data_IF_914900972170
#
_entry.id   IF_914900972170
#
_cell.length_a   1.000
_cell.length_b   1.000
_cell.length_c   1.000
_cell.angle_alpha   90.00
_cell.angle_beta   90.00
_cell.angle_gamma   90.00
#
_symmetry.space_group_name_H-M   'P 1'
#
loop_
_entity.id
_entity.type
_entity.pdbx_description
1 polymer ?
#
# COMPACT_ATOMS: atom_id res chain seq x y z
N UNK A 1 -23.78 -28.32 -90.14
CA UNK A 1 -23.25 -28.79 -89.06
C UNK A 1 -22.04 -28.60 -88.36
N UNK A 2 -21.30 -27.71 -87.70
CA UNK A 2 -20.06 -27.50 -87.31
C UNK A 2 -20.02 -27.08 -86.03
N UNK A 3 -19.48 -28.16 -84.76
CA UNK A 3 -19.64 -28.10 -83.56
C UNK A 3 -18.78 -26.50 -82.59
N UNK A 4 -19.39 -27.01 -81.65
CA UNK A 4 -19.53 -25.98 -80.56
C UNK A 4 -17.82 -25.57 -80.37
N UNK A 5 -17.24 -24.09 -79.66
CA UNK A 5 -16.74 -24.52 -77.95
C UNK A 5 -16.89 -23.12 -77.76
N UNK A 6 -17.51 -23.16 -76.98
CA UNK A 6 -17.71 -22.37 -75.63
C UNK A 6 -16.39 -21.83 -74.80
N UNK A 7 -15.70 -20.88 -74.88
CA UNK A 7 -14.36 -20.17 -74.11
C UNK A 7 -15.07 -20.10 -72.72
N UNK A 8 -15.27 -21.06 -71.89
CA UNK A 8 -15.24 -21.15 -70.16
C UNK A 8 -14.21 -19.88 -69.44
N UNK A 9 -14.95 -18.58 -69.64
CA UNK A 9 -13.71 -17.54 -68.93
C UNK A 9 -14.00 -17.99 -67.34
N UNK A 10 -12.85 -18.53 -67.21
CA UNK A 10 -12.08 -19.01 -65.63
C UNK A 10 -12.15 -17.46 -65.17
N UNK A 11 -12.92 -16.67 -64.52
CA UNK A 11 -12.63 -15.84 -63.57
C UNK A 11 -11.37 -16.19 -62.47
N UNK A 12 -10.51 -15.37 -63.24
CA UNK A 12 -8.96 -15.57 -62.24
C UNK A 12 -10.31 -14.92 -60.79
N UNK A 13 -9.81 -15.32 -59.65
CA UNK A 13 -9.64 -14.80 -58.41
C UNK A 13 -8.63 -13.38 -58.36
N UNK A 14 -8.60 -12.23 -58.52
CA UNK A 14 -7.45 -11.36 -58.68
C UNK A 14 -6.74 -11.78 -57.21
N UNK A 15 -5.47 -12.37 -57.20
CA UNK A 15 -4.48 -12.67 -56.12
C UNK A 15 -4.01 -11.31 -55.91
N UNK A 16 -3.65 -10.81 -54.93
CA UNK A 16 -2.99 -10.12 -54.15
C UNK A 16 -1.31 -9.60 -54.96
N UNK A 17 -1.12 -8.89 -55.27
CA UNK A 17 0.16 -7.97 -56.33
C UNK A 17 1.16 -8.57 -55.14
N UNK A 18 2.24 -8.86 -55.24
CA UNK A 18 3.89 -8.66 -54.38
C UNK A 18 3.50 -7.73 -53.40
N UNK A 19 3.97 -6.32 -54.41
CA UNK A 19 3.81 -4.75 -53.65
C UNK A 19 2.62 -4.37 -52.48
N UNK A 20 1.44 -5.14 -53.17
CA UNK A 20 0.39 -5.01 -51.73
C UNK A 20 0.49 -6.29 -50.87
N UNK A 21 0.90 -7.06 -50.73
CA UNK A 21 1.51 -8.49 -49.90
C UNK A 21 2.04 -7.18 -48.82
N UNK A 22 3.29 -6.71 -49.32
CA UNK A 22 4.45 -6.57 -48.73
C UNK A 22 4.26 -4.85 -47.87
N UNK A 23 3.02 -4.00 -48.94
CA UNK A 23 2.28 -2.99 -47.59
C UNK A 23 1.25 -3.11 -47.01
N UNK A 24 0.74 -4.34 -46.46
CA UNK A 24 -0.27 -5.03 -45.99
C UNK A 24 0.50 -5.53 -45.08
N UNK A 25 1.54 -6.23 -45.08
CA UNK A 25 2.17 -6.72 -44.00
C UNK A 25 3.14 -5.39 -43.05
N UNK A 26 3.79 -4.42 -44.27
CA UNK A 26 4.17 -3.29 -43.22
C UNK A 26 3.71 -3.06 -42.48
N UNK A 27 2.17 -2.34 -42.90
CA UNK A 27 1.56 -1.42 -42.02
C UNK A 27 0.62 -3.11 -40.83
N UNK A 28 0.32 -3.94 -41.33
CA UNK A 28 0.10 -5.34 -40.08
C UNK A 28 1.97 -5.06 -38.89
N UNK A 29 2.70 -4.86 -39.18
CA UNK A 29 3.78 -4.98 -38.26
C UNK A 29 3.76 -3.40 -37.73
N UNK A 30 3.31 -2.11 -38.52
CA UNK A 30 3.32 -0.79 -37.53
C UNK A 30 1.93 -1.15 -36.73
N UNK A 31 1.06 -1.12 -37.11
CA UNK A 31 0.18 -2.08 -36.09
C UNK A 31 0.01 -2.36 -34.81
N UNK A 32 0.61 -3.35 -34.94
CA UNK A 32 0.78 -4.67 -34.25
C UNK A 32 1.83 -4.20 -33.18
N UNK A 33 2.77 -3.45 -33.68
CA UNK A 33 3.97 -2.71 -32.80
C UNK A 33 2.74 -1.74 -31.87
N UNK A 34 2.64 -0.67 -32.99
CA UNK A 34 1.60 0.39 -31.59
C UNK A 34 1.02 -0.03 -30.76
N UNK A 35 -0.25 -0.83 -31.40
CA UNK A 35 -1.50 -1.77 -30.39
C UNK A 35 -0.35 -2.47 -29.41
N UNK A 36 0.66 -2.80 -29.49
CA UNK A 36 1.20 -3.29 -28.28
C UNK A 36 2.30 -2.70 -27.23
N UNK A 37 2.40 -1.58 -27.83
CA UNK A 37 3.41 -0.68 -26.98
C UNK A 37 2.31 0.24 -26.30
N UNK A 38 0.88 0.55 -27.01
CA UNK A 38 -0.11 1.25 -26.07
C UNK A 38 -0.96 0.33 -25.21
N UNK A 39 -0.96 -0.94 -25.18
CA UNK A 39 -1.34 -2.26 -24.74
C UNK A 39 -0.73 -2.26 -23.25
N UNK A 40 0.92 -2.32 -23.57
CA UNK A 40 1.84 -2.32 -22.15
C UNK A 40 1.62 -1.35 -21.59
N UNK A 41 1.76 -0.10 -22.48
CA UNK A 41 1.34 1.32 -21.25
C UNK A 41 0.17 1.16 -20.41
N UNK A 42 -1.07 0.90 -20.90
CA UNK A 42 -2.20 0.55 -19.82
C UNK A 42 -1.71 -0.12 -19.15
N UNK A 43 -1.50 -1.00 -19.56
CA UNK A 43 -1.35 -1.93 -18.33
C UNK A 43 -0.80 -1.69 -17.24
N UNK A 44 0.47 -1.28 -17.29
CA UNK A 44 1.73 -0.66 -16.50
C UNK A 44 0.67 0.82 -15.78
N UNK A 45 -0.03 1.32 -16.10
CA UNK A 45 -0.45 2.12 -15.92
C UNK A 45 -1.79 2.05 -15.11
N UNK A 46 -2.81 1.04 -15.46
CA UNK A 46 -3.50 0.35 -14.68
C UNK A 46 -2.89 -0.68 -12.85
N UNK A 47 -1.83 -1.41 -13.55
CA UNK A 47 -1.37 -2.19 -12.23
C UNK A 47 -0.79 -0.96 -11.24
N UNK A 48 0.24 -0.04 -11.67
CA UNK A 48 0.18 1.10 -10.98
C UNK A 48 -0.93 1.82 -9.95
N UNK A 49 -2.06 2.23 -10.91
CA UNK A 49 -3.15 3.05 -10.09
C UNK A 49 -4.12 1.70 -8.79
N UNK A 50 -4.04 0.23 -9.44
CA UNK A 50 -4.05 -0.57 -8.45
C UNK A 50 -3.11 -1.13 -7.24
N UNK A 51 -2.26 -0.66 -7.58
CA UNK A 51 -1.13 -0.86 -6.03
C UNK A 51 -1.18 0.67 -5.65
N UNK A 52 -1.25 1.98 -6.00
CA UNK A 52 -1.39 3.07 -5.19
C UNK A 52 -2.97 3.05 -4.16
N UNK A 53 -3.91 3.08 -4.71
CA UNK A 53 -5.02 2.53 -4.30
C UNK A 53 -5.20 1.79 -3.24
N UNK A 54 -4.54 0.24 -3.20
CA UNK A 54 -4.49 -0.53 -2.37
C UNK A 54 -3.57 0.07 -0.32
N UNK A 55 -2.16 0.55 -1.66
CA UNK A 55 -1.45 1.78 -0.36
C UNK A 55 -2.25 2.58 0.44
N UNK A 56 -3.10 3.18 -0.12
CA UNK A 56 -4.22 4.26 0.26
C UNK A 56 -5.01 3.75 1.36
N UNK A 57 -5.58 2.67 0.92
CA UNK A 57 -7.05 2.10 1.58
C UNK A 57 -6.29 1.33 2.66
N UNK A 58 -4.98 0.56 2.33
CA UNK A 58 -4.40 0.25 3.81
C UNK A 58 -3.79 1.27 4.72
N UNK A 59 -3.06 2.24 4.20
CA UNK A 59 -3.02 3.35 5.38
C UNK A 59 -4.34 3.79 5.79
N UNK A 60 -5.28 4.52 5.37
CA UNK A 60 -6.82 4.44 6.06
C UNK A 60 -7.14 4.07 6.85
N UNK A 61 -7.57 2.79 6.84
CA UNK A 61 -7.94 1.58 7.88
C UNK A 61 -6.63 1.30 9.21
N UNK A 62 -5.75 1.47 8.85
CA UNK A 62 -4.74 1.39 9.90
C UNK A 62 -5.02 2.83 10.87
N UNK A 63 -4.80 3.88 10.38
CA UNK A 63 -4.86 5.12 10.89
C UNK A 63 -6.44 5.62 11.68
N UNK A 64 -7.16 5.08 10.82
CA UNK A 64 -8.83 4.96 11.48
C UNK A 64 -8.74 3.79 13.07
N UNK A 65 -7.48 2.93 12.69
CA UNK A 65 -7.66 1.83 14.04
C UNK A 65 -7.10 2.69 14.93
N UNK A 66 -5.30 3.09 14.75
CA UNK A 66 -5.24 4.19 15.54
C UNK A 66 -5.96 5.13 16.48
N UNK A 67 -6.71 6.18 15.16
CA UNK A 67 -7.39 6.67 16.25
C UNK A 67 -8.64 6.17 16.87
N UNK A 68 -8.96 5.51 16.36
CA UNK A 68 -10.05 4.68 17.33
C UNK A 68 -9.44 4.17 19.05
N UNK A 69 -7.91 3.17 18.89
CA UNK A 69 -7.81 3.03 19.92
C UNK A 69 -7.25 3.72 20.77
N UNK A 70 -6.60 4.86 20.19
CA UNK A 70 -6.40 6.39 21.22
C UNK A 70 -7.22 7.07 21.94
N UNK A 71 -8.58 6.78 21.33
CA UNK A 71 -9.94 7.41 21.43
C UNK A 71 -10.66 7.03 22.94
N UNK A 72 -10.61 5.05 22.98
CA UNK A 72 -11.00 4.17 23.50
C UNK A 72 -10.25 3.99 25.00
N UNK A 73 -9.02 3.98 24.78
CA UNK A 73 -7.69 3.30 25.43
C UNK A 73 -8.22 4.36 26.55
N UNK A 74 -8.15 3.85 27.71
CA UNK A 74 -7.66 4.16 29.01
C UNK A 74 -6.59 4.51 29.98
N UNK A 75 -5.38 4.27 29.05
CA UNK A 75 -3.92 4.41 29.78
C UNK A 75 -3.28 3.89 28.64
N UNK A 76 -2.37 4.45 27.90
CA UNK A 76 -1.11 4.45 27.39
C UNK A 76 0.27 5.36 27.66
N UNK A 77 1.47 4.06 27.49
CA UNK A 77 2.37 4.31 27.68
C UNK A 77 3.26 3.94 26.28
N UNK A 78 4.94 4.42 26.72
CA UNK A 78 6.23 4.57 25.39
C UNK A 78 7.16 3.77 25.89
N UNK A 79 7.80 3.18 25.27
CA UNK A 79 8.35 1.99 25.43
C UNK A 79 9.70 2.57 23.88
N UNK A 80 10.79 2.18 24.19
CA UNK A 80 12.17 2.58 23.88
C UNK A 80 12.04 1.10 22.53
N UNK A 81 11.83 -0.05 22.65
CA UNK A 81 11.78 -1.14 21.73
C UNK A 81 10.98 -2.10 22.45
N UNK A 82 10.83 -3.30 21.52
CA UNK A 82 9.74 -4.30 22.49
C UNK A 82 10.66 -5.09 23.85
N UNK A 83 11.94 -5.27 23.70
CA UNK A 83 12.52 -6.13 24.45
C UNK A 83 12.28 -5.49 25.85
N UNK A 84 12.39 -3.76 26.01
CA UNK A 84 11.68 -3.13 27.35
C UNK A 84 10.26 -3.32 27.80
N UNK A 85 9.50 -3.32 26.73
CA UNK A 85 8.37 -3.95 26.78
C UNK A 85 8.16 -5.26 27.47
N UNK A 86 8.72 -6.16 26.99
CA UNK A 86 8.55 -7.98 27.64
C UNK A 86 9.08 -7.66 28.78
N UNK A 87 10.61 -6.99 29.52
CA UNK A 87 10.69 -7.04 30.86
C UNK A 87 10.25 -6.49 31.85
N UNK A 88 9.11 -5.09 31.35
CA UNK A 88 8.45 -4.78 32.31
C UNK A 88 7.23 -3.90 31.84
N UNK A 89 6.01 -4.70 31.45
CA UNK A 89 5.19 -4.28 30.76
C UNK A 89 4.21 -2.97 31.76
N UNK A 90 4.17 -2.96 32.61
CA UNK A 90 3.34 -2.02 33.63
C UNK A 90 4.21 -0.66 34.12
N UNK A 91 5.00 -0.25 33.39
CA UNK A 91 6.12 0.89 33.65
C UNK A 91 6.06 1.17 32.45
N UNK A 92 5.95 2.75 32.09
CA UNK A 92 6.27 3.27 30.87
C UNK A 92 8.00 4.08 31.37
N UNK A 93 8.41 3.51 30.45
CA UNK A 93 10.35 3.29 30.79
C UNK A 93 10.50 4.61 30.16
N UNK A 94 9.87 5.21 29.15
CA UNK A 94 10.42 6.79 27.94
C UNK A 94 9.53 8.02 27.66
N UNK A 95 9.89 9.26 27.25
CA UNK A 95 9.34 10.20 26.65
C UNK A 95 9.20 9.83 25.46
N UNK A 96 10.16 9.23 25.32
CA UNK A 96 9.96 8.53 23.57
C UNK A 96 10.34 7.74 22.79
N UNK A 97 10.36 6.58 22.08
CA UNK A 97 10.31 5.54 21.70
C UNK A 97 9.96 4.69 20.43
N UNK A 98 9.76 3.33 20.57
CA UNK A 98 9.35 3.17 19.15
C UNK A 98 8.44 1.61 19.33
N UNK A 99 7.44 1.95 20.29
CA UNK A 99 7.01 1.05 20.78
C UNK A 99 5.70 1.65 21.57
N UNK A 100 4.31 1.67 21.03
CA UNK A 100 3.76 2.24 21.76
C UNK A 100 2.50 1.45 22.03
N UNK A 101 2.01 1.35 23.50
CA UNK A 101 0.98 0.70 23.73
C UNK A 101 -0.31 1.69 24.94
N UNK A 102 -1.52 1.05 24.57
CA UNK A 102 -2.59 1.38 24.63
C UNK A 102 -3.36 0.20 25.41
N UNK A 103 -3.76 0.45 26.58
CA UNK A 103 -4.87 -0.27 26.91
C UNK A 103 -6.19 0.38 26.99
N UNK A 104 -6.98 -0.45 26.75
CA UNK A 104 -8.46 -0.42 25.99
C UNK A 104 -9.40 -1.40 26.78
N UNK A 105 -10.67 -0.68 27.61
CA UNK A 105 -11.57 -1.30 27.50
C UNK A 105 -13.15 -1.58 26.94
N UNK A 106 -13.06 -2.91 26.70
CA UNK A 106 -13.99 -3.17 25.71
C UNK A 106 -15.40 -3.05 26.40
N UNK A 107 -16.49 -2.68 26.14
CA UNK A 107 -18.03 -2.76 26.19
C UNK A 107 -18.34 -4.14 27.27
N UNK A 108 -17.59 -4.67 27.42
CA UNK A 108 -17.88 -5.89 27.84
C UNK A 108 -17.32 -6.53 29.41
N UNK A 109 -16.04 -5.09 29.33
CA UNK A 109 -15.64 -5.13 30.46
C UNK A 109 -14.11 -5.98 30.41
N UNK A 110 -13.65 -6.26 29.33
CA UNK A 110 -12.94 -7.21 28.65
C UNK A 110 -11.20 -5.84 28.53
N UNK A 111 -10.23 -6.11 29.51
CA UNK A 111 -9.13 -5.54 28.57
C UNK A 111 -8.66 -6.12 27.88
N UNK A 112 -8.22 -5.22 26.52
CA UNK A 112 -7.43 -5.31 25.47
C UNK A 112 -6.18 -4.31 25.16
N UNK A 113 -4.88 -4.95 25.14
CA UNK A 113 -3.83 -4.32 24.92
C UNK A 113 -3.73 -4.07 23.03
N UNK A 114 -3.49 -2.97 22.89
CA UNK A 114 -3.09 -2.58 21.14
C UNK A 114 -1.83 -2.44 21.49
N UNK A 115 -0.74 -2.75 20.48
CA UNK A 115 0.63 -2.21 20.24
C UNK A 115 0.67 -1.98 19.04
N UNK A 116 1.87 -0.92 18.87
CA UNK A 116 1.88 -0.21 17.24
C UNK A 116 3.48 -0.25 17.62
N UNK A 117 4.01 -0.82 17.13
CA UNK A 117 5.60 -1.00 17.42
C UNK A 117 6.26 -0.73 15.50
N UNK A 118 6.99 0.18 15.48
CA UNK A 118 7.97 0.79 14.36
C UNK A 118 9.80 0.11 14.77
N UNK A 119 9.63 -0.22 13.36
CA UNK A 119 10.56 -0.79 13.26
C UNK A 119 11.25 0.01 11.98
N UNK A 120 12.42 1.13 12.12
CA UNK A 120 13.47 1.74 11.69
C UNK A 120 14.31 1.69 10.83
N UNK A 121 14.89 0.22 11.13
CA UNK A 121 15.80 -0.44 9.93
C UNK A 121 14.81 -1.12 8.58
N UNK A 122 13.65 -1.66 9.15
CA UNK A 122 12.86 -2.35 7.91
C UNK A 122 11.67 -1.62 7.41
N UNK A 123 11.39 0.13 8.04
CA UNK A 123 10.60 1.09 8.31
C UNK A 123 9.49 0.43 7.86
N UNK A 124 9.05 -0.17 9.30
CA UNK A 124 7.47 -1.10 8.94
C UNK A 124 6.87 -0.28 10.03
N UNK A 125 5.45 -0.31 10.29
CA UNK A 125 5.10 -0.19 11.80
C UNK A 125 3.48 -1.27 11.70
N UNK A 126 4.01 -1.96 12.77
CA UNK A 126 2.93 -2.83 13.01
C UNK A 126 1.90 -3.15 14.15
N UNK A 127 1.03 -3.30 13.88
CA UNK A 127 -0.36 -3.44 15.08
C UNK A 127 -0.52 -4.87 15.39
N UNK A 128 -0.18 -5.13 16.67
CA UNK A 128 -0.45 -6.19 17.70
C UNK A 128 -1.52 -5.84 18.32
N UNK A 129 -2.46 -7.03 18.75
CA UNK A 129 -3.37 -7.04 19.88
C UNK A 129 -3.52 -7.94 21.28
N UNK A 130 -3.01 -7.53 22.04
CA UNK A 130 -3.01 -8.32 24.04
C UNK A 130 -1.28 -8.50 23.58
N UNK A 131 -0.48 -9.31 22.18
CA UNK A 131 0.62 -9.67 22.34
C UNK A 131 1.39 -9.43 21.14
N UNK A 132 3.05 -9.41 21.07
CA UNK A 132 3.08 -8.91 20.14
C UNK A 132 3.66 -10.45 19.02
N UNK A 133 2.84 -11.44 19.26
CA UNK A 133 3.05 -12.66 18.45
C UNK A 133 1.14 -12.14 17.58
N UNK A 134 0.18 -12.03 18.27
CA UNK A 134 -1.05 -11.55 17.28
C UNK A 134 -1.49 -10.48 16.71
N UNK A 135 -0.05 -9.80 15.32
CA UNK A 135 -0.14 -9.14 14.30
C UNK A 135 -1.48 -8.84 13.83
N UNK A 136 -2.00 -7.96 13.73
CA UNK A 136 -3.16 -7.52 13.11
C UNK A 136 -3.25 -6.70 11.96
N UNK A 137 -1.93 -5.84 12.15
CA UNK A 137 -1.66 -5.08 10.61
C UNK A 137 -0.75 -4.62 10.14
N UNK A 138 0.10 -4.25 9.04
CA UNK A 138 1.21 -4.01 9.32
C UNK A 138 1.15 -2.90 8.22
N UNK A 139 1.58 -1.87 7.97
CA UNK A 139 2.65 -0.74 6.97
C UNK A 139 3.81 -1.14 6.85
N UNK A 140 4.26 -0.78 5.65
CA UNK A 140 5.60 -0.60 4.96
C UNK A 140 5.87 0.60 4.17
N UNK A 141 7.08 0.55 4.61
CA UNK A 141 7.99 1.94 4.19
C UNK A 141 6.98 3.25 4.66
N UNK A 142 6.99 3.07 6.21
CA UNK A 142 6.87 4.16 7.05
C UNK A 142 7.77 5.02 7.28
N UNK A 143 7.86 6.40 6.61
CA UNK A 143 8.87 7.03 6.59
C UNK A 143 8.64 8.56 7.00
N UNK A 144 9.30 8.89 8.71
CA UNK A 144 8.83 9.71 9.11
C UNK A 144 9.49 11.10 8.41
N UNK A 145 9.10 12.47 8.67
CA UNK A 145 9.78 13.66 8.60
C UNK A 145 11.07 13.92 9.60
N UNK A 146 12.31 13.54 9.03
CA UNK A 146 13.53 14.48 9.26
C UNK A 146 14.10 14.48 10.45
N UNK A 147 14.78 13.42 11.35
CA UNK A 147 15.42 14.34 12.44
C UNK A 147 15.02 13.72 13.98
N UNK A 148 14.09 12.67 13.76
CA UNK A 148 14.15 12.12 15.13
C UNK A 148 14.70 10.63 15.26
N UNK A 149 15.00 10.07 16.14
CA UNK A 149 15.45 8.52 16.53
C UNK A 149 14.60 7.56 16.78
N UNK A 150 13.24 7.84 16.84
CA UNK A 150 11.87 7.43 17.67
C UNK A 150 10.92 8.01 16.82
N UNK A 151 9.74 7.20 16.72
CA UNK A 151 8.68 6.91 16.13
C UNK A 151 7.57 8.09 16.98
N UNK A 152 7.73 7.31 18.52
CA UNK A 152 6.61 8.08 19.41
C UNK A 152 7.33 9.10 20.59
N UNK A 153 6.38 9.75 20.59
CA UNK A 153 7.12 10.80 22.27
C UNK A 153 5.90 11.73 22.45
N UNK A 154 5.85 11.78 24.37
CA UNK A 154 4.87 12.32 24.95
C UNK A 154 4.90 14.28 24.78
N UNK A 155 6.13 14.53 23.89
CA UNK A 155 6.53 16.10 24.09
C UNK A 155 6.01 16.70 22.39
N UNK A 156 5.83 16.00 21.46
CA UNK A 156 5.48 15.77 20.33
C UNK A 156 3.62 15.86 20.78
N UNK A 157 3.25 15.69 21.42
CA UNK A 157 1.71 15.23 21.59
C UNK A 157 1.85 13.69 21.13
N UNK A 158 1.03 12.43 21.43
CA UNK A 158 1.02 10.82 20.83
C UNK A 158 1.32 11.03 19.29
N UNK A 159 0.89 12.09 18.55
CA UNK A 159 0.95 11.88 16.61
C UNK A 159 0.77 13.38 16.89
N UNK A 160 2.23 13.54 16.38
CA UNK A 160 2.47 14.33 14.94
C UNK A 160 3.63 13.92 14.01
N UNK A 161 2.97 12.45 13.77
CA UNK A 161 4.15 11.84 12.95
C UNK A 161 3.29 12.17 12.27
N UNK A 162 3.98 12.96 10.65
CA UNK A 162 3.85 12.80 9.31
C UNK A 162 4.19 11.54 8.73
N UNK A 163 3.69 10.58 8.36
CA UNK A 163 3.53 9.27 7.88
C UNK A 163 3.76 9.10 6.45
N UNK A 164 4.55 8.65 5.99
CA UNK A 164 4.31 8.42 4.34
C UNK A 164 4.61 7.34 4.19
N UNK A 165 3.47 6.23 3.49
CA UNK A 165 3.59 5.00 2.54
C UNK A 165 3.80 5.22 1.48
N UNK A 166 5.29 4.48 1.01
CA UNK A 166 6.04 4.55 -0.28
C UNK A 166 5.35 3.43 -1.09
N UNK A 167 4.84 3.61 -2.09
CA UNK A 167 4.09 2.51 -2.83
C UNK A 167 5.37 2.32 -3.68
N UNK A 168 5.42 1.13 -4.47
CA UNK A 168 6.52 0.86 -5.90
C UNK A 168 6.88 2.32 -6.49
N UNK A 169 5.65 2.96 -7.20
CA UNK A 169 5.71 3.49 -7.85
C UNK A 169 5.43 4.98 -7.30
N UNK A 170 5.01 5.99 -6.56
CA UNK A 170 4.41 6.82 -5.32
C UNK A 170 4.40 7.04 -4.47
N UNK A 171 5.21 7.98 -3.57
CA UNK A 171 4.97 7.95 -2.19
C UNK A 171 3.64 8.66 -1.46
N UNK A 172 2.64 8.25 -0.85
CA UNK A 172 1.88 8.26 -0.58
C UNK A 172 1.41 9.16 0.93
N UNK A 173 1.53 10.45 1.27
CA UNK A 173 1.55 11.04 2.34
C UNK A 173 -0.02 10.83 2.53
N UNK A 174 -0.10 10.48 3.95
CA UNK A 174 -1.21 10.36 5.08
C UNK A 174 -0.89 11.04 6.84
N UNK A 175 -1.68 11.93 7.40
CA UNK A 175 -1.38 12.22 8.66
C UNK A 175 -2.62 11.65 9.44
N UNK A 176 -2.30 10.69 10.40
CA UNK A 176 -2.86 9.97 11.46
C UNK A 176 -2.89 10.98 12.09
N UNK A 177 -3.96 11.63 13.06
CA UNK A 177 -3.89 12.79 13.91
C UNK A 177 -4.69 11.75 14.94
N UNK A 178 -3.61 11.95 16.61
CA UNK A 178 -4.33 11.37 17.40
C UNK A 178 -3.41 12.16 18.72
N UNK A 179 -4.60 13.22 19.32
CA UNK A 179 -4.55 13.56 20.61
C UNK A 179 -4.83 12.83 21.62
N UNK A 180 -3.92 11.66 22.09
CA UNK A 180 -4.89 11.10 23.75
C UNK A 180 -4.06 12.65 24.78
N UNK A 181 -5.22 12.75 25.31
CA UNK A 181 -5.46 13.58 26.79
C UNK A 181 -5.10 12.22 27.77
N UNK A 182 -3.38 13.50 28.34
CA UNK A 182 -3.25 12.77 29.94
C UNK A 182 -4.14 13.02 30.55
N UNK A 183 -4.80 11.69 30.79
CA UNK A 183 -5.46 11.28 32.08
C UNK A 183 -4.36 11.50 33.11
N UNK A 184 -5.29 12.44 33.88
CA UNK A 184 -4.50 12.16 35.11
C UNK A 184 -4.67 11.78 36.26
#
# INVERSE_FOLDING_TARGET
MRLVESKSRINAQSGFTLPEALIGLLLAAVATGTITETLTGILKRSYIMIEVTRASDESERFASSFTQTGKAAIDWMVYPNRAAYLADPGRSITTTGNLLVFEDQLPDGRLITELFEYDPLAQTLARYENSLSERRSLLNHVVYSLGHTTLFGQDLGLVQAHWNVQSTYERLEFEAYGNPLRMR
#
